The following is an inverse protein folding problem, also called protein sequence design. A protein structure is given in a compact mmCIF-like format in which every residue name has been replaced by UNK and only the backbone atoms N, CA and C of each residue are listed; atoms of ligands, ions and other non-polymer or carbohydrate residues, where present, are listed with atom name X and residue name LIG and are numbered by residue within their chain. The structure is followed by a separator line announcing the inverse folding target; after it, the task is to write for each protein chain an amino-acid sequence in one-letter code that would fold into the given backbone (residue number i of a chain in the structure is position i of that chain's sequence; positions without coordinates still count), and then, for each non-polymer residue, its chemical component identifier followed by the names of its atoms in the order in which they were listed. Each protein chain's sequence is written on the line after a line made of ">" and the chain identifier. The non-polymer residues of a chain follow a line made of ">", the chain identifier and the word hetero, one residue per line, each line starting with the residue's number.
data_IF_318518342564
#
_entry.id   IF_318518342564
#
_cell.length_a   1.000
_cell.length_b   1.000
_cell.length_c   1.000
_cell.angle_alpha   90.00
_cell.angle_beta   90.00
_cell.angle_gamma   90.00
#
_symmetry.space_group_name_H-M   'P 1'
#
loop_
_entity.id
_entity.type
_entity.pdbx_description
1 polymer ?
#
# COMPACT_ATOMS: atom_id res chain seq x y z
N UNK A 1 3.06 -24.73 41.85
CA UNK A 1 2.15 -23.60 40.88
C UNK A 1 3.00 -22.59 40.28
N UNK A 2 3.97 -21.87 40.73
CA UNK A 2 5.04 -21.14 39.49
C UNK A 2 5.54 -21.87 38.72
N UNK A 3 5.98 -23.25 38.84
CA UNK A 3 6.65 -23.70 37.66
C UNK A 3 5.46 -23.92 36.34
N UNK A 4 4.19 -23.87 36.41
CA UNK A 4 2.85 -24.10 35.44
C UNK A 4 3.19 -22.35 34.96
N UNK A 5 2.99 -21.52 35.99
CA UNK A 5 2.90 -20.10 35.58
C UNK A 5 4.18 -19.68 34.60
N UNK A 6 5.24 -20.25 35.13
CA UNK A 6 6.19 -20.11 34.07
C UNK A 6 6.10 -20.25 32.98
N UNK A 7 5.76 -21.97 32.61
CA UNK A 7 5.29 -22.73 31.32
C UNK A 7 4.32 -21.61 30.19
N UNK A 8 3.37 -21.39 30.77
CA UNK A 8 2.28 -20.46 30.35
C UNK A 8 2.80 -18.46 29.45
N UNK A 9 3.63 -18.14 30.46
CA UNK A 9 4.18 -17.34 30.11
C UNK A 9 4.74 -17.34 29.51
N UNK A 10 6.03 -18.51 28.98
CA UNK A 10 6.80 -18.91 28.24
C UNK A 10 5.96 -18.88 26.67
N UNK A 11 5.05 -19.64 26.95
CA UNK A 11 4.31 -19.94 25.60
C UNK A 11 3.40 -18.51 24.97
N UNK A 12 2.94 -17.65 26.21
CA UNK A 12 2.36 -16.65 25.63
C UNK A 12 3.17 -15.40 24.79
N UNK A 13 4.52 -15.84 25.24
CA UNK A 13 5.66 -14.11 25.28
C UNK A 13 5.85 -14.91 23.49
N UNK A 14 5.90 -16.22 23.17
CA UNK A 14 6.05 -17.15 21.74
C UNK A 14 4.82 -16.69 21.28
N UNK A 15 3.69 -17.41 21.36
CA UNK A 15 2.65 -17.07 21.11
C UNK A 15 2.02 -15.52 20.45
N UNK A 16 2.92 -14.64 21.14
CA UNK A 16 2.67 -13.25 20.94
C UNK A 16 3.78 -12.56 19.81
N UNK A 17 4.66 -13.14 20.08
CA UNK A 17 5.79 -12.77 19.02
C UNK A 17 5.34 -13.58 17.58
N UNK A 18 4.74 -14.33 17.70
CA UNK A 18 4.69 -15.25 16.66
C UNK A 18 3.16 -14.26 15.84
N UNK A 19 2.38 -14.08 16.76
CA UNK A 19 1.28 -13.24 16.47
C UNK A 19 1.89 -11.57 16.02
N UNK A 20 2.78 -11.02 16.06
CA UNK A 20 3.50 -9.98 15.77
C UNK A 20 3.88 -10.01 14.82
N UNK A 21 4.74 -11.02 14.62
CA UNK A 21 5.02 -11.34 12.82
C UNK A 21 3.84 -11.51 12.17
N UNK A 22 3.24 -12.44 12.14
CA UNK A 22 2.02 -12.49 11.13
C UNK A 22 1.07 -11.01 10.78
N UNK A 23 0.70 -10.18 11.70
CA UNK A 23 0.01 -8.77 11.56
C UNK A 23 1.53 -8.18 10.93
N UNK A 24 2.43 -8.07 11.39
CA UNK A 24 3.51 -7.20 10.35
C UNK A 24 3.61 -7.79 9.32
N UNK A 25 3.74 -8.86 9.01
CA UNK A 25 3.65 -9.02 7.38
C UNK A 25 2.62 -8.57 6.72
N UNK A 26 1.21 -8.98 6.98
CA UNK A 26 -0.13 -8.21 6.30
C UNK A 26 -0.28 -7.25 6.70
N UNK A 27 0.14 -6.39 7.44
CA UNK A 27 0.28 -5.38 7.76
C UNK A 27 1.49 -4.09 6.74
N UNK A 28 2.09 -4.92 6.44
CA UNK A 28 3.40 -4.36 5.68
C UNK A 28 3.18 -4.50 4.41
N UNK A 29 2.43 -5.33 3.99
CA UNK A 29 1.85 -5.49 2.52
C UNK A 29 0.25 -4.60 1.92
N UNK A 30 -0.39 -4.69 3.26
CA UNK A 30 -1.14 -3.44 3.02
C UNK A 30 -0.74 -2.16 3.12
N UNK A 31 0.21 -2.13 3.72
CA UNK A 31 0.67 -0.11 3.76
C UNK A 31 1.55 -0.27 2.18
N UNK A 32 1.99 -1.17 1.72
CA UNK A 32 2.58 -0.81 0.44
C UNK A 32 1.05 -0.52 -0.11
N UNK A 33 0.11 -1.41 -0.14
CA UNK A 33 -1.08 -1.28 -0.90
C UNK A 33 -1.81 -0.51 -1.10
N UNK A 34 -1.48 0.54 0.47
CA UNK A 34 -2.49 1.79 0.63
C UNK A 34 -1.44 2.65 0.12
N UNK A 35 0.14 2.89 0.04
CA UNK A 35 0.78 3.76 -0.33
C UNK A 35 0.30 4.43 -1.94
N UNK A 36 0.55 2.75 -2.45
CA UNK A 36 0.56 2.31 -4.39
C UNK A 36 -1.01 3.58 -4.17
N UNK A 37 -1.85 3.17 -3.65
CA UNK A 37 -3.49 3.58 -3.99
C UNK A 37 -3.53 5.01 -3.48
N UNK A 38 -3.05 5.46 -2.70
CA UNK A 38 -2.85 7.02 -2.05
C UNK A 38 -2.06 7.90 -3.25
N UNK A 39 -0.90 7.53 -3.62
CA UNK A 39 -0.51 7.81 -4.60
C UNK A 39 -0.76 7.82 -6.05
N UNK A 40 -2.11 6.69 -6.58
CA UNK A 40 -2.65 6.85 -8.00
C UNK A 40 -3.78 8.08 -7.60
N UNK A 41 -4.43 8.22 -6.38
CA UNK A 41 -5.54 8.87 -5.70
C UNK A 41 -4.93 10.53 -6.09
N UNK A 42 -3.70 11.19 -5.50
CA UNK A 42 -3.04 12.03 -5.65
C UNK A 42 -2.72 12.28 -7.08
N UNK A 43 -2.32 11.44 -8.02
CA UNK A 43 -2.36 11.30 -9.18
C UNK A 43 -3.59 11.22 -10.41
N UNK A 44 -4.11 11.11 -9.59
CA UNK A 44 -5.69 11.39 -10.57
C UNK A 44 -5.73 12.61 -9.76
N UNK A 45 -5.52 12.89 -8.89
CA UNK A 45 -6.19 14.68 -8.65
C UNK A 45 -5.27 15.57 -9.30
N UNK A 46 -4.02 15.61 -9.36
CA UNK A 46 -3.08 16.04 -10.23
C UNK A 46 -3.51 16.00 -11.59
N UNK A 47 -4.29 14.68 -12.02
CA UNK A 47 -4.47 14.45 -13.69
C UNK A 47 -6.20 15.94 -13.79
N UNK A 48 -7.01 15.43 -12.58
CA UNK A 48 -7.99 16.77 -12.92
C UNK A 48 -8.11 17.70 -12.83
N UNK A 49 -7.33 18.23 -11.82
CA UNK A 49 -6.78 19.66 -11.36
C UNK A 49 -5.98 19.92 -13.27
N UNK A 50 -5.46 19.76 -13.75
CA UNK A 50 -4.52 19.76 -14.90
C UNK A 50 -5.42 20.03 -16.29
N UNK A 51 -6.32 19.08 -15.98
CA UNK A 51 -7.78 19.00 -17.47
C UNK A 51 -8.91 19.98 -16.83
N UNK A 52 -8.83 20.29 -15.94
CA UNK A 52 -9.48 21.75 -15.53
C UNK A 52 -9.21 22.88 -15.85
N UNK A 53 -8.00 23.16 -15.54
CA UNK A 53 -7.08 24.36 -16.11
C UNK A 53 -6.84 24.47 -17.31
N UNK A 54 -6.26 23.24 -18.16
CA UNK A 54 -6.21 23.24 -19.54
C UNK A 54 -5.99 21.87 -19.82
N UNK A 55 -7.17 21.25 -20.72
CA UNK A 55 -7.57 20.34 -21.13
C UNK A 55 -6.73 19.93 -22.51
N UNK A 56 -5.96 21.02 -23.36
CA UNK A 56 -4.67 20.18 -23.62
C UNK A 56 -3.51 19.77 -23.30
N UNK A 57 -3.56 20.45 -22.05
CA UNK A 57 -2.50 19.66 -21.66
C UNK A 57 -2.46 18.22 -20.81
N UNK A 58 -3.62 18.21 -20.75
CA UNK A 58 -3.90 16.92 -20.07
C UNK A 58 -4.06 15.75 -20.86
N UNK A 59 -4.50 15.69 -22.69
CA UNK A 59 -4.24 15.24 -23.57
C UNK A 59 -2.72 15.17 -24.24
N UNK A 60 -2.34 15.73 -24.07
CA UNK A 60 -0.58 15.41 -24.16
C UNK A 60 -0.14 14.50 -23.24
N UNK A 61 -0.80 14.61 -22.09
CA UNK A 61 -0.05 13.60 -20.82
C UNK A 61 -0.58 12.58 -21.00
N UNK A 62 -1.78 11.95 -21.57
CA UNK A 62 -2.67 11.06 -21.75
C UNK A 62 -2.64 10.06 -22.98
N UNK A 63 -2.32 11.17 -23.96
CA UNK A 63 -1.22 10.65 -25.51
C UNK A 63 0.39 9.76 -24.97
N UNK A 64 0.92 10.84 -24.10
CA UNK A 64 2.53 10.22 -23.66
C UNK A 64 2.47 8.69 -22.69
N UNK A 65 1.31 8.68 -21.84
CA UNK A 65 1.39 8.01 -21.42
C UNK A 65 0.44 6.61 -21.71
N UNK A 66 -0.09 7.10 -22.97
CA UNK A 66 -0.67 5.75 -23.81
C UNK A 66 -0.03 5.29 -24.81
N UNK A 67 1.02 6.47 -24.98
CA UNK A 67 2.57 6.20 -26.28
C UNK A 67 3.48 5.30 -26.02
N UNK A 68 2.99 3.94 -25.66
CA UNK A 68 3.85 2.83 -26.23
C UNK A 68 2.79 1.59 -26.08
N UNK A 69 1.31 1.38 -25.53
CA UNK A 69 0.52 0.58 -25.61
C UNK A 69 -0.07 0.10 -27.19
N UNK A 70 0.11 1.09 -27.89
CA UNK A 70 -0.51 0.89 -29.27
C UNK A 70 1.30 0.74 -30.71
N UNK A 71 2.31 -0.10 -29.62
CA UNK A 71 3.20 0.02 -30.58
C UNK A 71 3.40 -1.32 -30.73
N UNK A 72 3.34 -2.69 -31.11
CA UNK A 72 3.31 -4.21 -31.16
C UNK A 72 2.02 -4.80 -30.55
#
# INVERSE_FOLDING_TARGET
>A
MFRSILGFALLAIVAWLALKLVFGIIGSLFGIAMTVLTLAVIGFFFYMALRILSPSTADRVRDMIKGRADAS
#
